data_IF_653836206663
#
_entry.id   IF_653836206663
#
_cell.length_a   1.000
_cell.length_b   1.000
_cell.length_c   1.000
_cell.angle_alpha   90.00
_cell.angle_beta   90.00
_cell.angle_gamma   90.00
#
_symmetry.space_group_name_H-M   'P 1'
#
loop_
_entity.id
_entity.type
_entity.pdbx_description
1 polymer ?
#
# COMPACT_ATOMS: atom_id res chain seq x y z
N UNK A 1 8.89 0.08 3.59
CA UNK A 1 9.46 -0.90 2.52
C UNK A 1 8.86 0.09 1.06
N UNK A 2 9.22 -0.08 0.00
CA UNK A 2 8.66 0.61 -0.99
C UNK A 2 9.04 -0.19 -2.43
N UNK A 3 8.22 -0.76 -2.97
CA UNK A 3 8.27 -1.30 -4.23
C UNK A 3 8.75 -0.45 -5.71
N UNK A 4 9.63 -0.69 -6.52
CA UNK A 4 10.40 0.07 -7.45
C UNK A 4 8.40 0.06 -8.45
N UNK A 5 8.75 1.36 -8.99
CA UNK A 5 7.37 1.16 -9.82
C UNK A 5 7.78 0.29 -11.56
N UNK A 6 6.41 -0.29 -11.74
CA UNK A 6 6.18 -0.97 -12.79
C UNK A 6 6.30 -0.49 -13.99
N UNK A 7 7.19 -0.97 -15.03
CA UNK A 7 6.87 0.07 -16.37
C UNK A 7 5.32 -0.83 -17.26
N UNK A 8 4.95 -0.10 -17.33
CA UNK A 8 3.77 -0.37 -17.88
C UNK A 8 3.99 -1.66 -19.42
N UNK A 9 2.59 -2.35 -19.27
CA UNK A 9 2.59 -3.71 -20.03
C UNK A 9 2.33 -2.77 -21.41
N UNK A 10 3.22 -3.44 -22.30
CA UNK A 10 3.01 -2.84 -23.93
C UNK A 10 1.22 -4.22 -24.27
N UNK A 11 0.13 -3.22 -25.04
CA UNK A 11 -0.65 -3.86 -25.81
C UNK A 11 -0.23 -5.00 -26.84
N UNK A 12 0.37 -5.43 -26.58
CA UNK A 12 0.56 -6.58 -27.86
C UNK A 12 -0.14 -6.61 -29.25
N UNK A 13 -1.35 -6.74 -28.74
CA UNK A 13 -2.45 -7.12 -29.45
C UNK A 13 -2.83 -6.07 -30.38
N UNK A 14 -2.13 -5.22 -30.34
CA UNK A 14 -2.10 -3.75 -31.31
C UNK A 14 -1.23 -3.27 -32.11
N UNK A 15 0.33 -4.11 -31.61
CA UNK A 15 1.48 -3.53 -32.56
C UNK A 15 1.87 -4.58 -33.79
N UNK A 16 1.20 -5.97 -32.44
CA UNK A 16 1.94 -7.40 -33.36
C UNK A 16 1.31 -7.44 -34.71
N UNK A 17 0.48 -7.04 -35.02
CA UNK A 17 -0.30 -7.01 -36.59
C UNK A 17 0.70 -6.34 -37.36
N UNK A 18 0.97 -4.85 -36.98
CA UNK A 18 1.69 -3.72 -37.96
C UNK A 18 2.75 -4.19 -37.82
N UNK A 19 3.74 -4.89 -37.13
CA UNK A 19 5.38 -5.38 -37.08
C UNK A 19 5.04 -6.88 -37.97
N UNK A 20 4.38 -7.53 -38.25
CA UNK A 20 4.07 -8.72 -39.26
C UNK A 20 3.71 -8.15 -40.18
N UNK A 21 3.28 -7.52 -40.42
CA UNK A 21 3.15 -6.20 -42.18
C UNK A 21 4.47 -5.89 -42.77
N UNK A 22 4.68 -5.02 -41.75
CA UNK A 22 5.80 -4.63 -41.88
C UNK A 22 7.47 -5.62 -41.57
N UNK A 23 7.22 -6.75 -41.60
CA UNK A 23 8.63 -7.78 -41.45
C UNK A 23 9.34 -8.12 -41.93
N UNK A 24 9.46 -7.59 -43.50
CA UNK A 24 10.05 -7.97 -44.17
C UNK A 24 10.68 -6.60 -44.39
N UNK A 25 10.53 -5.30 -44.39
CA UNK A 25 11.10 -4.33 -44.74
C UNK A 25 11.63 -4.00 -43.19
N UNK A 26 10.85 -4.04 -42.52
CA UNK A 26 12.27 -4.06 -41.08
C UNK A 26 13.58 -5.12 -40.87
N UNK A 27 13.36 -6.08 -41.90
CA UNK A 27 14.69 -7.22 -42.40
C UNK A 27 15.69 -6.50 -43.27
N UNK A 28 15.22 -6.01 -43.88
CA UNK A 28 15.93 -5.21 -45.28
C UNK A 28 16.33 -3.56 -44.27
N UNK A 29 15.91 -2.99 -43.43
CA UNK A 29 16.61 -2.17 -42.74
C UNK A 29 17.35 -2.62 -41.79
N UNK A 30 18.01 -4.08 -41.77
CA UNK A 30 18.96 -4.26 -40.67
C UNK A 30 18.30 -5.19 -39.40
N UNK A 31 16.89 -5.44 -39.06
CA UNK A 31 16.21 -5.88 -37.55
C UNK A 31 16.48 -7.21 -37.95
N UNK A 32 17.01 -8.01 -37.57
CA UNK A 32 17.25 -9.30 -38.20
C UNK A 32 16.20 -10.25 -37.54
N UNK A 33 15.64 -9.70 -36.05
CA UNK A 33 13.88 -10.20 -35.81
C UNK A 33 12.91 -8.99 -35.31
N UNK A 34 12.15 -8.66 -36.79
CA UNK A 34 11.13 -8.09 -36.48
C UNK A 34 10.34 -7.68 -35.37
N UNK A 35 9.94 -8.92 -34.64
CA UNK A 35 8.85 -8.50 -33.27
C UNK A 35 9.98 -8.20 -32.24
N UNK A 36 11.49 -7.98 -32.54
CA UNK A 36 11.86 -7.24 -31.33
C UNK A 36 11.81 -5.42 -31.42
N UNK A 37 10.71 -5.01 -32.22
CA UNK A 37 10.34 -3.53 -32.89
C UNK A 37 8.91 -3.28 -31.34
N UNK A 38 8.78 -4.57 -30.86
CA UNK A 38 7.77 -4.18 -29.72
C UNK A 38 8.47 -3.70 -28.64
N UNK A 39 10.01 -4.32 -28.40
CA UNK A 39 10.52 -3.85 -27.46
C UNK A 39 10.91 -2.32 -27.11
N UNK A 40 11.54 -2.29 -28.62
CA UNK A 40 11.70 -0.60 -29.13
C UNK A 40 10.43 0.10 -28.74
N UNK A 41 9.43 -0.18 -28.77
CA UNK A 41 8.05 0.70 -28.92
C UNK A 41 7.88 0.60 -27.48
N UNK A 42 7.54 -0.38 -26.58
CA UNK A 42 7.78 -0.14 -25.47
C UNK A 42 9.07 0.87 -24.40
N UNK A 43 10.05 0.88 -24.91
CA UNK A 43 10.88 1.38 -24.29
C UNK A 43 11.21 3.13 -25.01
N UNK A 44 10.13 3.34 -25.58
CA UNK A 44 9.70 4.78 -26.04
C UNK A 44 9.42 6.08 -24.42
N UNK A 45 10.08 6.91 -24.83
CA UNK A 45 9.85 8.14 -23.54
C UNK A 45 8.47 8.67 -24.00
N UNK A 46 7.62 8.57 -22.58
CA UNK A 46 6.60 9.31 -22.79
C UNK A 46 6.52 9.96 -23.79
N UNK A 47 5.38 10.21 -24.55
CA UNK A 47 5.18 11.10 -25.68
C UNK A 47 5.68 11.15 -27.06
N UNK A 48 6.47 9.74 -27.29
CA UNK A 48 7.03 9.03 -28.59
C UNK A 48 6.33 8.29 -28.84
N UNK A 49 7.19 8.23 -30.04
CA UNK A 49 5.98 7.22 -31.21
C UNK A 49 7.17 6.61 -32.44
N UNK A 50 6.76 5.78 -32.63
CA UNK A 50 7.68 5.35 -33.72
C UNK A 50 6.69 5.04 -35.40
N UNK A 51 7.28 5.53 -36.42
CA UNK A 51 6.99 5.21 -37.51
C UNK A 51 7.53 4.35 -38.37
N UNK A 52 6.61 3.15 -38.45
CA UNK A 52 6.75 1.99 -39.10
C UNK A 52 7.37 2.01 -40.92
N UNK A 53 8.03 1.09 -41.51
CA UNK A 53 7.97 1.69 -43.22
C UNK A 53 6.71 1.37 -43.73
N UNK A 54 5.83 1.09 -43.59
CA UNK A 54 4.87 1.80 -44.75
C UNK A 54 3.69 2.95 -44.15
N UNK A 55 4.60 3.65 -42.85
CA UNK A 55 3.93 5.07 -42.40
C UNK A 55 3.63 5.01 -41.37
N UNK A 56 2.61 3.61 -40.96
CA UNK A 56 1.82 3.85 -40.14
C UNK A 56 2.93 3.94 -38.58
N UNK A 57 1.90 5.00 -38.54
CA UNK A 57 2.52 5.85 -36.62
C UNK A 57 1.99 4.92 -35.43
N UNK A 58 3.12 4.85 -34.49
CA UNK A 58 2.61 4.67 -33.34
C UNK A 58 2.85 5.31 -31.99
N UNK A 59 1.76 5.59 -30.96
CA UNK A 59 2.35 6.14 -30.38
C UNK A 59 2.30 5.34 -29.25
N UNK A 60 3.57 5.80 -28.13
CA UNK A 60 3.65 5.04 -26.68
C UNK A 60 2.27 5.04 -25.92
N UNK A 61 1.97 6.21 -25.67
CA UNK A 61 0.73 6.03 -24.81
C UNK A 61 -0.74 5.54 -25.31
N UNK A 62 -0.67 5.04 -26.46
CA UNK A 62 -1.49 4.59 -27.19
C UNK A 62 -1.65 2.71 -26.79
N UNK A 63 -0.44 2.65 -26.66
CA UNK A 63 0.45 1.02 -26.86
C UNK A 63 0.63 0.45 -25.78
N UNK A 64 0.96 1.40 -24.80
CA UNK A 64 1.67 0.96 -23.24
C UNK A 64 0.56 1.20 -22.18
N UNK A 65 0.47 0.57 -21.32
CA UNK A 65 -0.09 0.66 -20.03
C UNK A 65 0.58 1.58 -19.28
N UNK A 66 0.19 2.83 -18.46
CA UNK A 66 0.51 3.90 -17.86
C UNK A 66 1.21 2.82 -16.66
N UNK A 67 2.24 3.62 -16.38
CA UNK A 67 3.45 2.99 -15.51
C UNK A 67 2.23 2.56 -14.00
N UNK A 68 2.72 1.44 -13.79
CA UNK A 68 1.81 0.82 -12.08
C UNK A 68 2.81 1.55 -11.10
N UNK A 69 2.50 2.39 -10.10
CA UNK A 69 3.63 2.75 -9.25
C UNK A 69 3.46 1.62 -8.12
N UNK A 70 4.47 1.28 -7.35
CA UNK A 70 4.56 0.46 -6.27
C UNK A 70 4.02 0.56 -5.35
N UNK A 71 4.11 -0.46 -4.02
CA UNK A 71 3.37 -0.36 -2.44
C UNK A 71 4.55 -0.05 -1.62
N UNK A 72 3.85 0.48 -0.94
CA UNK A 72 4.49 1.19 -0.11
C UNK A 72 3.77 0.38 1.11
N UNK A 73 4.79 0.02 2.17
CA UNK A 73 4.43 -0.57 3.49
C UNK A 73 5.16 -0.04 4.45
N UNK A 74 4.71 0.48 5.28
CA UNK A 74 5.65 1.22 6.69
C UNK A 74 5.15 0.32 7.73
N UNK A 75 6.27 0.09 8.48
CA UNK A 75 5.99 -0.87 9.49
C UNK A 75 6.69 -0.39 10.71
N UNK A 76 5.88 -0.03 11.96
CA UNK A 76 6.19 0.06 13.09
C UNK A 76 6.75 -0.24 14.31
N UNK A 77 7.53 0.01 14.85
CA UNK A 77 7.64 -1.64 16.22
C UNK A 77 7.45 -0.61 17.18
N UNK A 78 7.49 -0.77 18.19
CA UNK A 78 7.34 -0.16 19.79
C UNK A 78 7.78 1.11 19.58
N UNK A 79 7.28 2.38 20.03
CA UNK A 79 7.06 3.60 20.07
C UNK A 79 5.63 4.79 20.39
N UNK A 80 6.50 5.34 21.25
CA UNK A 80 5.23 6.39 21.58
C UNK A 80 5.30 7.53 20.87
N UNK A 81 6.04 7.85 19.95
CA UNK A 81 5.82 8.70 18.54
C UNK A 81 6.50 8.36 17.29
N UNK A 82 5.62 8.11 16.41
CA UNK A 82 6.06 7.90 14.99
C UNK A 82 6.33 8.94 13.93
N UNK A 83 6.29 10.20 14.54
CA UNK A 83 5.82 11.48 13.72
C UNK A 83 7.61 11.72 12.87
N UNK A 84 8.54 11.36 13.66
CA UNK A 84 9.76 11.38 13.22
C UNK A 84 10.18 10.97 11.55
N UNK A 85 9.43 10.02 10.96
CA UNK A 85 8.99 9.35 10.22
C UNK A 85 7.83 9.52 8.62
N UNK A 86 7.30 10.73 9.77
CA UNK A 86 5.95 11.15 8.69
C UNK A 86 6.54 11.25 7.37
N UNK A 87 7.74 12.01 6.94
CA UNK A 87 7.65 12.32 5.49
C UNK A 87 7.95 11.39 4.76
N UNK A 88 8.79 10.38 4.83
CA UNK A 88 9.62 8.79 4.43
C UNK A 88 7.79 8.01 4.35
N UNK A 89 6.75 8.60 5.81
CA UNK A 89 5.52 7.14 5.49
C UNK A 89 4.46 8.06 4.63
N UNK A 90 4.77 9.07 3.97
CA UNK A 90 3.81 9.43 3.73
C UNK A 90 3.00 8.49 2.45
N UNK A 91 1.77 8.62 2.45
CA UNK A 91 1.25 7.52 1.30
C UNK A 91 0.89 6.03 1.27
N UNK A 92 1.21 5.47 2.01
CA UNK A 92 1.55 4.24 2.54
C UNK A 92 0.14 3.54 2.26
N UNK A 93 0.39 2.43 1.85
CA UNK A 93 -0.99 1.41 1.45
C UNK A 93 -0.95 0.75 2.17
N UNK A 94 0.11 0.23 3.22
CA UNK A 94 -0.33 -0.08 4.69
C UNK A 94 0.37 0.41 5.68
N UNK A 95 0.09 1.07 6.79
CA UNK A 95 0.87 1.01 7.97
C UNK A 95 0.57 0.20 8.85
N UNK A 96 1.21 -0.47 9.16
CA UNK A 96 1.60 -1.32 10.60
C UNK A 96 1.86 -0.67 11.75
N UNK A 97 1.19 -0.64 12.84
CA UNK A 97 1.33 0.13 14.14
C UNK A 97 0.76 -0.47 15.49
N UNK A 98 2.11 -0.26 16.17
CA UNK A 98 1.59 -0.96 17.59
C UNK A 98 0.36 -0.15 18.24
N UNK A 99 -0.16 -1.03 19.08
CA UNK A 99 -1.46 -0.60 20.15
C UNK A 99 -1.49 -0.98 21.69
N UNK A 100 -0.64 -1.09 22.26
CA UNK A 100 -0.17 -1.38 23.38
C UNK A 100 -1.19 -1.25 23.97
N UNK A 101 -1.49 -0.40 24.25
CA UNK A 101 -2.75 -0.26 25.46
C UNK A 101 -4.12 0.50 24.93
N UNK A 102 -5.72 -0.03 25.27
CA UNK A 102 -6.65 0.83 25.05
C UNK A 102 -7.06 1.44 26.10
N UNK A 103 -8.08 2.36 25.80
CA UNK A 103 -9.04 2.48 27.30
C UNK A 103 -10.02 2.30 27.12
N UNK A 104 -10.37 1.17 27.74
CA UNK A 104 -11.76 0.29 27.50
C UNK A 104 -13.13 0.26 28.36
N UNK A 105 -13.61 1.64 28.16
CA UNK A 105 -15.07 2.24 29.07
C UNK A 105 -15.73 0.61 29.16
N UNK A 106 -16.20 0.64 30.79
CA UNK A 106 -16.63 -0.12 31.09
C UNK A 106 -16.15 -1.34 32.04
N UNK A 107 -14.60 -1.33 31.60
CA UNK A 107 -14.12 -2.43 31.99
C UNK A 107 -12.75 -2.18 33.09
N UNK A 108 -12.07 -0.43 32.31
CA UNK A 108 -11.28 0.40 33.32
C UNK A 108 -11.88 1.51 34.05
N UNK A 109 -12.13 1.02 35.06
CA UNK A 109 -13.03 1.32 35.77
C UNK A 109 -12.41 2.93 36.51
N UNK A 110 -10.96 2.39 36.84
CA UNK A 110 -10.46 3.49 37.53
C UNK A 110 -9.38 4.38 36.66
N UNK A 111 -9.47 4.59 35.76
CA UNK A 111 -8.61 5.19 34.98
C UNK A 111 -9.38 5.98 33.39
N UNK A 112 -8.90 6.66 32.37
CA UNK A 112 -9.65 7.47 31.49
C UNK A 112 -8.03 7.51 30.46
N UNK A 113 -9.28 7.47 29.69
CA UNK A 113 -8.27 7.35 27.93
C UNK A 113 -6.86 8.44 28.09
N UNK A 114 -7.62 9.58 28.47
CA UNK A 114 -6.09 10.57 28.72
C UNK A 114 -4.95 9.77 29.61
N UNK A 115 -5.34 8.93 30.72
CA UNK A 115 -4.51 8.67 31.33
C UNK A 115 -3.45 7.25 30.65
N UNK A 116 -4.70 6.56 30.52
CA UNK A 116 -3.93 5.07 29.18
C UNK A 116 -3.01 5.69 28.55
N UNK A 117 -3.43 7.05 27.67
CA UNK A 117 -2.47 7.13 26.55
C UNK A 117 -1.14 7.95 27.01
N UNK A 118 -0.94 8.34 28.55
CA UNK A 118 -0.22 9.48 28.59
C UNK A 118 0.82 7.95 29.71
N UNK A 119 0.30 6.59 29.73
CA UNK A 119 1.07 5.98 30.63
C UNK A 119 1.66 5.31 29.66
N UNK A 120 0.89 4.85 28.50
CA UNK A 120 1.47 3.82 27.28
C UNK A 120 2.99 4.95 26.66
N UNK A 121 2.82 6.08 26.53
CA UNK A 121 3.54 7.04 25.99
C UNK A 121 4.62 7.01 26.76
N UNK A 122 4.99 6.59 28.12
CA UNK A 122 5.72 6.79 29.13
C UNK A 122 6.27 5.45 28.99
N UNK A 123 5.76 4.39 28.77
CA UNK A 123 7.02 3.53 28.60
C UNK A 123 6.90 3.12 27.35
N UNK A 124 7.13 3.77 26.28
CA UNK A 124 7.76 4.03 25.08
C UNK A 124 6.60 3.64 23.98
N UNK A 125 5.39 3.20 24.23
CA UNK A 125 3.89 2.64 23.89
C UNK A 125 3.07 3.82 23.02
N UNK A 126 2.26 3.40 22.02
CA UNK A 126 1.06 4.03 21.84
C UNK A 126 -0.21 3.12 21.80
N UNK A 127 -1.18 3.91 21.77
CA UNK A 127 -2.51 3.27 21.72
C UNK A 127 -3.15 3.47 20.34
N UNK A 128 -4.33 2.54 19.80
CA UNK A 128 -5.19 2.57 19.03
C UNK A 128 -5.22 3.72 18.35
N UNK A 129 -5.91 4.92 18.86
CA UNK A 129 -6.05 6.46 19.05
C UNK A 129 -4.62 6.79 18.08
N UNK A 130 -3.62 6.67 19.08
CA UNK A 130 -2.23 7.97 18.70
C UNK A 130 -1.66 6.99 16.98
N UNK A 131 -2.30 5.36 17.03
CA UNK A 131 -1.89 4.98 15.68
C UNK A 131 -2.62 5.06 14.59
N UNK A 132 -4.47 5.57 15.03
CA UNK A 132 -5.02 6.38 14.08
C UNK A 132 -4.56 7.54 13.61
N UNK A 133 -4.72 8.53 15.04
CA UNK A 133 -3.96 9.58 14.31
C UNK A 133 -2.81 10.05 13.56
N UNK A 134 -2.19 9.07 13.60
CA UNK A 134 -0.08 8.75 12.75
C UNK A 134 -0.71 8.63 11.27
N UNK A 135 -1.73 7.26 11.19
CA UNK A 135 -2.35 6.73 9.87
C UNK A 135 -3.32 8.16 9.14
N UNK A 136 -3.78 8.82 9.71
CA UNK A 136 -4.42 10.19 9.14
C UNK A 136 -3.01 11.03 8.53
N UNK A 137 -2.55 11.49 9.38
CA UNK A 137 -1.45 12.16 9.41
C UNK A 137 -0.32 11.63 8.13
N UNK A 138 0.31 10.59 7.68
CA UNK A 138 0.94 10.46 6.64
C UNK A 138 0.01 9.69 5.53
N UNK A 139 -1.93 9.79 5.89
CA UNK A 139 -2.63 9.80 3.92
C UNK A 139 -2.43 7.95 4.37
N UNK A 140 -2.37 7.20 5.25
CA UNK A 140 -2.44 5.77 4.86
C UNK A 140 -3.66 5.54 4.86
N UNK A 141 -3.80 4.05 3.48
CA UNK A 141 -4.84 3.28 2.74
C UNK A 141 -5.35 2.05 4.02
N UNK A 142 -4.35 1.62 4.23
CA UNK A 142 -5.01 0.88 5.44
C UNK A 142 -4.14 1.26 6.52
N UNK A 143 -4.50 0.96 7.77
CA UNK A 143 -4.02 0.44 9.37
C UNK A 143 -4.14 -1.13 9.44
N UNK A 144 -3.28 -1.60 10.01
CA UNK A 144 -3.28 -2.73 10.90
C UNK A 144 -2.34 -2.39 12.23
N UNK A 145 -2.93 -2.68 13.48
CA UNK A 145 -2.92 -2.65 14.45
C UNK A 145 -1.75 -3.95 15.23
N UNK A 146 -1.32 -3.79 16.06
CA UNK A 146 -0.27 -5.27 16.20
C UNK A 146 0.44 -4.72 18.21
N UNK A 147 0.92 -5.82 18.03
CA UNK A 147 1.92 -5.26 20.04
C UNK A 147 0.74 -5.15 20.93
N UNK A 148 -0.51 -6.16 20.89
CA UNK A 148 -1.21 -6.02 22.10
C UNK A 148 -0.94 -6.33 23.52
N UNK A 149 -1.10 -5.29 24.35
CA UNK A 149 -0.46 -5.80 25.99
C UNK A 149 -1.14 -7.59 26.03
N UNK A 150 -0.36 -8.45 27.26
CA UNK A 150 -0.60 -9.18 27.26
C UNK A 150 -2.36 -9.68 28.38
N UNK A 151 -2.66 -7.87 28.84
CA UNK A 151 -4.33 -8.25 29.55
C UNK A 151 -5.19 -8.64 28.48
N UNK A 152 -5.07 -8.22 27.49
CA UNK A 152 -6.33 -8.43 26.35
C UNK A 152 -5.69 -10.40 25.70
N UNK A 153 -6.77 -10.97 25.63
CA UNK A 153 -6.65 -12.66 25.75
C UNK A 153 -6.66 -12.87 24.23
N UNK A 154 -5.55 -13.63 23.70
CA UNK A 154 -5.40 -13.86 22.41
C UNK A 154 -6.54 -15.20 21.99
N UNK A 155 -7.57 -15.68 22.27
CA UNK A 155 -8.63 -16.43 22.28
C UNK A 155 -9.70 -15.94 21.35
N UNK A 156 -10.09 -16.68 20.77
CA UNK A 156 -11.27 -16.55 19.92
C UNK A 156 -12.72 -16.43 20.51
N UNK A 157 -12.85 -16.47 22.12
CA UNK A 157 -14.09 -16.16 22.87
C UNK A 157 -15.10 -14.68 22.49
N UNK A 158 -16.28 -14.61 22.71
CA UNK A 158 -17.03 -13.88 21.92
C UNK A 158 -16.22 -12.60 23.30
N UNK A 159 -15.49 -12.70 24.26
CA UNK A 159 -15.21 -11.40 25.35
C UNK A 159 -14.03 -10.53 24.21
N UNK A 160 -13.13 -11.70 24.19
CA UNK A 160 -12.67 -11.10 23.66
C UNK A 160 -12.30 -10.27 22.13
N UNK A 161 -12.77 -11.11 21.51
CA UNK A 161 -13.31 -10.38 19.73
C UNK A 161 -13.73 -9.15 20.27
N UNK A 162 -15.20 -9.29 21.28
CA UNK A 162 -15.05 -7.82 21.18
C UNK A 162 -14.92 -6.46 22.22
N UNK A 163 -13.42 -6.48 22.45
CA UNK A 163 -12.46 -6.21 23.25
C UNK A 163 -11.68 -5.77 21.83
N UNK A 164 -11.08 -6.61 21.03
CA UNK A 164 -10.25 -6.24 19.71
C UNK A 164 -11.16 -5.92 18.93
N UNK A 165 -12.81 -5.46 18.52
CA UNK A 165 -13.10 -4.49 17.70
C UNK A 165 -13.63 -3.23 18.53
N UNK A 166 -13.41 -3.19 19.85
CA UNK A 166 -13.25 -1.62 20.23
C UNK A 166 -12.16 -1.09 19.65
N UNK A 167 -10.96 -1.83 20.27
CA UNK A 167 -9.74 -1.33 19.76
C UNK A 167 -9.91 -1.07 18.41
N UNK A 168 -10.13 -1.76 17.38
CA UNK A 168 -10.49 -1.34 16.03
C UNK A 168 -11.19 0.14 15.85
N UNK A 169 -12.47 -0.25 16.59
CA UNK A 169 -12.81 1.24 16.60
C UNK A 169 -12.55 2.60 17.13
N UNK A 170 -11.83 3.02 18.27
CA UNK A 170 -10.82 3.48 18.23
C UNK A 170 -9.81 4.13 17.37
N UNK A 171 -9.30 3.38 16.97
CA UNK A 171 -8.61 3.51 15.78
C UNK A 171 -8.95 3.81 14.53
N UNK A 172 -10.16 3.35 13.92
CA UNK A 172 -11.16 3.47 12.97
C UNK A 172 -11.36 5.25 13.25
N UNK A 173 -12.02 5.90 14.58
CA UNK A 173 -12.21 7.02 14.46
C UNK A 173 -11.51 7.93 14.81
N UNK A 174 -10.24 7.53 14.71
CA UNK A 174 -8.94 8.64 15.27
C UNK A 174 -8.25 8.54 13.45
N UNK A 175 -8.19 7.40 12.58
CA UNK A 175 -7.78 7.71 11.35
C UNK A 175 -8.49 7.90 10.21
N UNK A 176 -9.94 7.99 10.64
CA UNK A 176 -11.05 8.31 9.53
C UNK A 176 -11.19 7.55 8.35
N UNK A 177 -10.54 6.28 8.44
CA UNK A 177 -10.50 5.01 7.39
C UNK A 177 -11.78 4.42 7.75
N UNK A 178 -12.12 4.07 6.57
CA UNK A 178 -13.28 2.76 6.70
C UNK A 178 -12.85 1.86 7.85
N UNK A 179 -14.05 0.86 8.05
CA UNK A 179 -13.95 -0.08 8.99
C UNK A 179 -13.00 -1.42 8.58
N UNK A 180 -13.52 -1.39 7.18
CA UNK A 180 -12.59 -2.06 6.27
C UNK A 180 -11.22 -2.26 5.92
N UNK A 181 -10.54 -1.24 6.53
CA UNK A 181 -9.23 -0.46 5.99
C UNK A 181 -8.55 -0.49 7.50
N UNK A 182 -9.06 -0.47 8.28
CA UNK A 182 -8.19 -0.94 10.07
C UNK A 182 -9.00 -2.22 10.36
N UNK A 183 -7.75 -3.26 11.07
CA UNK A 183 -7.53 -4.46 11.39
C UNK A 183 -7.04 -4.57 12.62
N UNK A 184 -7.29 -4.91 13.83
CA UNK A 184 -6.19 -5.68 14.56
C UNK A 184 -5.40 -7.24 14.00
N UNK A 185 -4.47 -7.10 14.23
CA UNK A 185 -3.20 -8.59 13.53
C UNK A 185 -3.91 -9.57 14.82
N UNK A 186 -4.02 -10.53 14.08
CA UNK A 186 -3.61 -11.71 14.85
C UNK A 186 -2.54 -13.36 14.43
N UNK A 187 -1.87 -13.56 15.19
CA UNK A 187 -1.13 -14.63 14.50
C UNK A 187 -1.57 -15.44 13.04
N UNK A 188 -0.72 -15.89 12.49
CA UNK A 188 -0.67 -15.73 11.04
C UNK A 188 -1.32 -14.95 10.05
N UNK A 189 -1.75 -13.86 10.32
CA UNK A 189 -2.70 -12.88 9.52
C UNK A 189 -2.52 -12.94 8.30
N UNK A 190 -3.03 -12.99 7.33
CA UNK A 190 -3.00 -12.46 5.84
C UNK A 190 -3.50 -11.65 5.26
N UNK A 191 -2.94 -10.41 5.30
CA UNK A 191 -3.49 -9.06 4.75
C UNK A 191 -2.60 -9.69 3.01
N UNK A 192 -4.04 -9.31 2.15
CA UNK A 192 -3.49 -8.66 0.71
C UNK A 192 -2.89 -7.12 0.73
N UNK A 193 -1.75 -6.70 0.37
CA UNK A 193 -1.97 -5.64 -0.36
C UNK A 193 -1.89 -5.20 -1.70
N UNK A 194 -3.60 -4.75 -1.93
CA UNK A 194 -3.55 -4.73 -3.86
C UNK A 194 -2.88 -3.31 -4.66
N UNK A 195 -2.22 -4.10 -5.76
CA UNK A 195 -1.68 -2.70 -6.28
C UNK A 195 -2.59 -1.65 -6.62
N UNK A 196 -2.59 -0.62 -6.87
CA UNK A 196 -3.13 0.44 -7.41
C UNK A 196 -3.34 0.66 -9.00
N UNK A 197 -4.48 0.66 -9.50
CA UNK A 197 -4.49 1.06 -10.91
C UNK A 197 -4.53 2.42 -11.08
#
# INVERSE_FOLDING_TARGET
MEEENKPGRLKSELVEPIAKRNAKALREGGMKIPMKIMATIKDLPPGGSYTFPDGTVIRQEDVVEPTRKGRKVVVCGDTADSRAISSLAQGADVLIHEATNAFLSGIDKDTNKAAVARDAKIHGHSTPGIAGEFAKEIGAKRLVLNHFSSRYKGDQSLESMSIMTRIEQEAVKASGLPPTHVAAAWDMMILPVPQQD
#
